data_IF_839431966190
#
_entry.id   IF_839431966190
#
_cell.length_a   1.000
_cell.length_b   1.000
_cell.length_c   1.000
_cell.angle_alpha   90.00
_cell.angle_beta   90.00
_cell.angle_gamma   90.00
#
_symmetry.space_group_name_H-M   'P 1'
#
loop_
_entity.id
_entity.type
_entity.pdbx_description
1 polymer ?
#
# COMPACT_ATOMS: atom_id res chain seq x y z
N UNK A 1 8.42 14.02 21.25
CA UNK A 1 8.12 12.37 21.37
C UNK A 1 9.61 12.12 20.83
N UNK A 2 10.33 10.94 21.55
CA UNK A 2 11.47 10.33 21.35
C UNK A 2 10.90 9.03 20.20
N UNK A 3 11.70 8.94 19.44
CA UNK A 3 11.60 7.65 18.92
C UNK A 3 12.51 6.26 18.98
N UNK A 4 11.56 5.33 19.91
CA UNK A 4 12.55 4.06 20.45
C UNK A 4 12.82 3.55 19.43
N UNK A 5 14.43 2.65 19.75
CA UNK A 5 14.95 1.81 18.58
C UNK A 5 14.03 0.21 18.27
N UNK A 6 13.14 0.46 18.71
CA UNK A 6 12.25 -1.02 17.91
C UNK A 6 11.51 -0.22 17.41
N UNK A 7 11.10 1.27 17.41
CA UNK A 7 10.15 1.74 16.43
C UNK A 7 11.44 2.45 15.36
N UNK A 8 12.33 2.45 15.26
CA UNK A 8 13.46 2.77 14.19
C UNK A 8 13.32 1.39 13.75
N UNK A 9 13.77 0.35 14.38
CA UNK A 9 14.23 -1.02 13.93
C UNK A 9 12.91 -1.87 12.91
N UNK A 10 12.21 -1.42 13.58
CA UNK A 10 10.92 -1.72 12.71
C UNK A 10 10.52 -1.35 11.38
N UNK A 11 10.87 0.19 11.43
CA UNK A 11 10.69 1.04 9.71
C UNK A 11 12.22 0.41 9.47
N UNK A 12 12.80 0.53 9.32
CA UNK A 12 14.10 -0.29 8.75
C UNK A 12 13.80 -1.53 7.80
N UNK A 13 13.36 -2.14 9.04
CA UNK A 13 12.47 -3.52 8.40
C UNK A 13 12.04 -3.79 7.40
N UNK A 14 10.73 -2.82 7.84
CA UNK A 14 9.69 -2.56 6.60
C UNK A 14 10.37 -2.21 5.03
N UNK A 15 11.28 -1.00 5.20
CA UNK A 15 11.43 -0.43 4.18
C UNK A 15 12.62 -1.69 3.70
N UNK A 16 13.45 -2.44 4.19
CA UNK A 16 14.26 -3.28 3.96
C UNK A 16 13.56 -4.85 3.00
N UNK A 17 12.69 -5.01 3.38
CA UNK A 17 11.38 -6.11 3.05
C UNK A 17 10.57 -6.00 1.67
N UNK A 18 10.43 -4.57 1.56
CA UNK A 18 9.56 -4.04 0.62
C UNK A 18 10.86 -3.65 -1.02
N UNK A 19 11.70 -3.20 -0.36
CA UNK A 19 12.77 -2.76 -1.38
C UNK A 19 13.17 -4.56 -2.08
N UNK A 20 13.78 -5.66 -0.66
CA UNK A 20 14.47 -6.75 -1.26
C UNK A 20 13.00 -7.32 -1.97
N UNK A 21 12.19 -7.32 -1.44
CA UNK A 21 10.86 -8.10 -2.84
C UNK A 21 10.95 -7.39 -3.94
N UNK A 22 10.86 -6.03 -4.04
CA UNK A 22 10.73 -5.28 -5.72
C UNK A 22 12.44 -5.30 -6.39
N UNK A 23 13.08 -6.00 -5.41
CA UNK A 23 14.92 -6.49 -6.73
C UNK A 23 14.46 -7.70 -7.09
N UNK A 24 13.75 -8.79 -5.71
CA UNK A 24 13.54 -10.17 -6.47
C UNK A 24 12.31 -10.27 -7.26
N UNK A 25 11.38 -9.86 -7.22
CA UNK A 25 10.34 -9.44 -8.47
C UNK A 25 11.17 -9.13 -9.87
N UNK A 26 11.71 -7.87 -9.93
CA UNK A 26 12.45 -6.98 -11.07
C UNK A 26 13.70 -8.36 -11.21
N UNK A 27 14.32 -9.05 -10.76
CA UNK A 27 15.05 -9.91 -11.48
C UNK A 27 14.25 -11.16 -12.19
N UNK A 28 13.00 -11.14 -12.21
CA UNK A 28 12.36 -12.45 -12.93
C UNK A 28 11.42 -11.87 -13.95
N UNK A 29 11.25 -10.29 -13.89
CA UNK A 29 10.87 -9.67 -15.67
C UNK A 29 11.82 -9.95 -16.38
N UNK A 30 11.27 -10.30 -17.87
CA UNK A 30 11.74 -10.40 -18.87
C UNK A 30 11.13 -9.87 -20.35
N UNK A 31 10.13 -9.18 -20.16
CA UNK A 31 9.56 -8.56 -20.97
C UNK A 31 8.97 -7.51 -20.49
N UNK A 32 8.40 -6.21 -21.79
CA UNK A 32 7.28 -5.36 -20.90
C UNK A 32 6.10 -5.67 -20.71
N UNK A 33 5.51 -6.73 -21.09
CA UNK A 33 4.71 -7.57 -20.89
C UNK A 33 4.29 -7.98 -19.94
N UNK A 34 4.89 -8.38 -19.31
CA UNK A 34 5.34 -9.22 -17.51
C UNK A 34 6.01 -7.57 -16.72
N UNK A 35 6.26 -6.55 -17.43
CA UNK A 35 6.52 -5.21 -16.64
C UNK A 35 5.06 -5.03 -16.47
N UNK A 36 4.22 -4.54 -17.51
CA UNK A 36 3.05 -4.18 -17.42
C UNK A 36 2.03 -4.97 -16.98
N UNK A 37 2.02 -6.04 -17.30
CA UNK A 37 0.47 -6.86 -16.89
C UNK A 37 0.38 -7.94 -16.42
N UNK A 38 2.00 -8.24 -15.37
CA UNK A 38 2.13 -9.71 -15.08
C UNK A 38 1.91 -11.05 -16.42
N UNK A 39 2.50 -10.48 -17.46
CA UNK A 39 2.50 -11.75 -18.77
C UNK A 39 0.72 -12.11 -18.85
N UNK A 40 -0.07 -11.19 -18.29
CA UNK A 40 -1.81 -11.66 -17.91
C UNK A 40 -2.15 -12.95 -17.22
N UNK A 41 -1.07 -13.22 -16.26
CA UNK A 41 -1.72 -13.67 -15.20
C UNK A 41 -1.91 -13.36 -13.95
N UNK A 42 -2.08 -12.09 -13.73
CA UNK A 42 -2.53 -11.60 -12.16
C UNK A 42 -3.65 -12.73 -12.04
N UNK A 43 -3.67 -13.21 -11.26
CA UNK A 43 -4.48 -13.83 -10.23
C UNK A 43 -5.76 -12.66 -9.80
N UNK A 44 -7.54 -13.10 -9.39
CA UNK A 44 -8.23 -11.48 -8.75
C UNK A 44 -7.91 -11.16 -7.59
N UNK A 45 -7.10 -11.95 -6.37
CA UNK A 45 -6.15 -11.74 -5.28
C UNK A 45 -5.27 -10.31 -5.47
N UNK A 46 -4.22 -10.99 -6.44
CA UNK A 46 -3.22 -9.78 -6.43
C UNK A 46 -3.33 -8.71 -7.26
N UNK A 47 -4.52 -8.86 -8.24
CA UNK A 47 -4.85 -7.35 -8.91
C UNK A 47 -6.28 -6.55 -7.80
N UNK A 48 -6.41 -7.33 -7.09
CA UNK A 48 -7.34 -7.01 -5.92
C UNK A 48 -6.22 -6.01 -4.25
N UNK A 49 -5.18 -6.72 -4.17
CA UNK A 49 -4.42 -6.44 -3.41
C UNK A 49 -3.16 -5.32 -4.48
N UNK A 50 -3.23 -5.28 -5.24
CA UNK A 50 -2.38 -4.37 -6.32
C UNK A 50 -3.29 -3.14 -5.83
N UNK A 51 -4.48 -2.85 -6.52
CA UNK A 51 -5.36 -1.61 -6.43
C UNK A 51 -5.63 -1.27 -4.60
N UNK A 52 -5.96 -2.19 -3.83
CA UNK A 52 -5.54 -1.58 -2.67
C UNK A 52 -4.51 -0.80 -1.55
N UNK A 53 -3.11 -1.48 -2.56
CA UNK A 53 -1.87 -1.08 -2.36
C UNK A 53 -1.86 0.08 -2.63
N UNK A 54 -1.85 0.57 -4.05
CA UNK A 54 -1.83 1.51 -4.50
C UNK A 54 -3.19 3.09 -3.96
N UNK A 55 -4.19 2.58 -3.47
CA UNK A 55 -5.21 3.09 -3.17
C UNK A 55 -4.47 3.81 -1.31
N UNK A 56 -4.38 2.75 -0.70
CA UNK A 56 -4.06 2.59 0.83
C UNK A 56 -2.39 3.37 1.30
N UNK A 57 -2.05 4.45 0.98
CA UNK A 57 -0.83 5.45 1.35
C UNK A 57 -1.12 6.28 2.60
N UNK A 58 -0.26 7.26 2.78
CA UNK A 58 0.28 7.77 4.43
C UNK A 58 -0.83 8.59 4.03
N UNK A 59 -1.62 9.29 3.30
CA UNK A 59 -2.64 10.44 3.24
C UNK A 59 -4.28 9.73 3.79
N UNK A 60 -4.07 8.52 3.10
CA UNK A 60 -5.49 7.61 3.50
C UNK A 60 -5.39 6.96 4.82
N UNK A 61 -4.64 6.62 5.85
CA UNK A 61 -4.05 5.92 6.80
C UNK A 61 -4.20 7.55 7.57
N UNK A 62 -3.21 8.45 7.78
CA UNK A 62 -3.12 9.29 8.48
C UNK A 62 -3.68 10.48 8.31
N UNK A 63 -4.89 10.88 7.48
CA UNK A 63 -5.93 11.40 6.97
C UNK A 63 -6.79 11.39 7.23
N UNK A 64 -7.36 9.82 6.97
CA UNK A 64 -8.69 9.17 7.42
C UNK A 64 -8.77 9.53 9.00
N UNK A 65 -7.38 9.15 9.78
CA UNK A 65 -7.07 9.14 11.09
C UNK A 65 -7.64 10.54 12.24
N UNK A 66 -7.20 11.79 11.11
CA UNK A 66 -7.34 13.13 11.19
C UNK A 66 -8.50 13.68 11.21
N UNK A 67 -9.58 12.53 10.00
CA UNK A 67 -10.78 13.23 9.87
C UNK A 67 -11.86 12.50 10.78
N UNK A 68 -11.29 11.33 11.30
CA UNK A 68 -11.94 10.45 12.17
C UNK A 68 -12.33 11.44 13.91
N UNK A 69 -10.87 11.94 14.10
CA UNK A 69 -10.55 12.81 15.36
C UNK A 69 -11.41 13.82 15.23
N UNK A 70 -11.73 14.41 14.04
CA UNK A 70 -12.57 15.72 13.83
C UNK A 70 -14.04 16.03 13.88
N UNK A 71 -14.18 14.71 13.10
CA UNK A 71 -15.31 14.88 12.01
C UNK A 71 -16.46 13.47 12.73
N UNK A 72 -15.87 12.46 13.38
CA UNK A 72 -16.00 11.37 13.93
C UNK A 72 -16.49 10.48 13.15
N UNK A 73 -17.33 9.28 13.15
CA UNK A 73 -17.43 8.16 12.37
C UNK A 73 -18.01 8.96 11.03
N UNK A 74 -18.27 9.93 10.49
CA UNK A 74 -18.52 9.95 9.05
C UNK A 74 -17.27 9.71 8.18
N UNK A 75 -15.51 10.12 8.89
CA UNK A 75 -14.87 9.84 8.19
C UNK A 75 -14.50 8.90 7.57
N UNK A 76 -15.23 7.55 7.64
CA UNK A 76 -15.33 6.21 7.25
C UNK A 76 -15.93 6.24 5.59
N UNK A 77 -17.08 7.62 5.15
CA UNK A 77 -16.78 7.33 3.87
C UNK A 77 -15.64 8.15 2.93
N UNK A 78 -14.58 8.52 3.46
CA UNK A 78 -13.58 8.69 2.28
C UNK A 78 -12.85 7.39 2.05
N UNK A 79 -12.61 6.70 2.96
CA UNK A 79 -12.17 4.62 3.02
C UNK A 79 -13.38 4.06 1.90
N UNK A 80 -14.14 4.32 2.17
CA UNK A 80 -15.68 3.72 1.31
C UNK A 80 -15.67 4.67 -0.32
N UNK A 81 -15.16 5.70 -0.37
CA UNK A 81 -15.41 6.41 -1.59
C UNK A 81 -14.53 5.52 -2.70
N UNK A 82 -12.81 5.22 -2.01
CA UNK A 82 -11.98 5.00 -2.40
C UNK A 82 -11.75 3.32 -2.93
N UNK A 83 -12.66 2.50 -2.29
CA UNK A 83 -13.40 1.47 -2.55
C UNK A 83 -14.35 1.20 -3.72
N UNK A 84 -15.54 2.37 -3.81
CA UNK A 84 -16.40 2.42 -4.49
C UNK A 84 -16.20 2.92 -5.71
N UNK A 85 -14.98 3.15 -5.70
CA UNK A 85 -15.01 4.20 -7.22
C UNK A 85 -15.55 5.86 -7.16
N UNK A 86 -15.89 6.07 -6.01
CA UNK A 86 -16.28 7.88 -5.79
C UNK A 86 -15.63 8.76 -5.15
#
# INVERSE_FOLDING_TARGET
>A
MTVTLMQLAMMVATIGIIIGAGIWSAGRIKSSESFSLNGRKASAGMVAGAIAGSCIGGGATIGTSQMAFTFGISAWWFTIGIGTGF
#
